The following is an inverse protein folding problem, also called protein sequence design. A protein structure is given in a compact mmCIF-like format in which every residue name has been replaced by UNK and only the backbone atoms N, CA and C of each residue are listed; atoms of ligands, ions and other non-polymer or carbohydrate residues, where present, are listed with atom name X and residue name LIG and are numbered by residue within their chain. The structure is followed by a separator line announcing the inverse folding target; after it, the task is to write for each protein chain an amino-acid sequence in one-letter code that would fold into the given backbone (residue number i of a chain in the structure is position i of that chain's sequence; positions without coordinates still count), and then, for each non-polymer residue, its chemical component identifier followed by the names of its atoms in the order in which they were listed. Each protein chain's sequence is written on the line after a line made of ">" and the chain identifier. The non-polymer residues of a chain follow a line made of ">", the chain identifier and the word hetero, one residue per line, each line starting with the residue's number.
data_IF_931074556252
#
_entry.id   IF_931074556252
#
_cell.length_a   1.000
_cell.length_b   1.000
_cell.length_c   1.000
_cell.angle_alpha   90.00
_cell.angle_beta   90.00
_cell.angle_gamma   90.00
#
_symmetry.space_group_name_H-M   'P 1'
#
loop_
_entity.id
_entity.type
_entity.pdbx_description
1 polymer ?
#
# COMPACT_ATOMS: atom_id res chain seq x y z
N UNK A 1 -2.96 13.99 -9.87
CA UNK A 1 -4.88 13.56 -9.31
C UNK A 1 -5.18 14.33 -9.48
N UNK A 2 -6.75 14.47 -9.90
CA UNK A 2 -7.49 15.33 -9.92
C UNK A 2 -8.77 14.71 -8.72
N UNK A 3 -9.26 16.16 -8.06
CA UNK A 3 -9.95 15.88 -6.75
C UNK A 3 -11.43 16.48 -6.85
N UNK A 4 -11.40 16.93 -7.83
CA UNK A 4 -13.00 17.96 -8.02
C UNK A 4 -13.68 16.58 -8.07
N UNK A 5 -13.85 15.87 -8.69
CA UNK A 5 -14.92 14.56 -8.07
C UNK A 5 -15.12 14.12 -7.12
N UNK A 6 -14.16 14.34 -5.76
CA UNK A 6 -14.33 13.84 -4.87
C UNK A 6 -15.41 14.85 -3.66
N UNK A 7 -16.27 13.86 -3.14
CA UNK A 7 -16.65 14.79 -1.98
C UNK A 7 -16.46 14.81 -1.06
N UNK A 8 -16.74 15.65 0.16
CA UNK A 8 -17.00 15.74 2.11
C UNK A 8 -16.75 14.03 1.78
N UNK A 9 -16.44 13.42 3.02
CA UNK A 9 -16.81 12.50 3.63
C UNK A 9 -15.92 11.93 4.76
N UNK A 10 -16.32 11.02 5.59
CA UNK A 10 -14.87 10.61 6.30
C UNK A 10 -14.85 9.31 6.27
N UNK A 11 -14.18 8.50 6.23
CA UNK A 11 -13.77 6.97 6.68
C UNK A 11 -13.54 6.31 7.95
N UNK A 12 -14.39 5.44 8.08
CA UNK A 12 -13.72 4.97 9.84
C UNK A 12 -13.29 3.71 9.46
N UNK A 13 -11.50 3.63 9.22
CA UNK A 13 -11.45 2.33 8.73
C UNK A 13 -11.47 1.17 9.14
N UNK A 14 -11.42 1.27 10.52
CA UNK A 14 -12.38 0.16 11.31
C UNK A 14 -13.78 -0.78 10.88
N UNK A 15 -14.57 0.25 10.31
CA UNK A 15 -15.88 0.16 9.90
C UNK A 15 -15.91 -0.62 8.49
N UNK A 16 -14.84 -0.65 7.88
CA UNK A 16 -14.10 -0.91 6.33
C UNK A 16 -14.17 -2.57 6.33
N UNK A 17 -14.47 -3.67 5.59
CA UNK A 17 -14.64 -4.91 5.43
C UNK A 17 -12.99 -5.33 5.03
N UNK A 18 -12.29 -6.08 5.93
CA UNK A 18 -11.09 -6.82 5.13
C UNK A 18 -11.39 -7.48 4.36
N UNK A 19 -10.01 -7.66 3.33
CA UNK A 19 -10.01 -9.07 2.46
C UNK A 19 -8.23 -9.04 2.75
N UNK A 20 -7.92 -10.68 2.73
CA UNK A 20 -7.12 -10.86 3.21
C UNK A 20 -6.56 -11.45 1.98
N UNK A 21 -5.10 -11.21 1.63
CA UNK A 21 -3.95 -11.52 0.71
C UNK A 21 -3.15 -12.14 0.29
N UNK A 22 -3.04 -13.68 0.07
CA UNK A 22 -1.51 -14.39 0.33
C UNK A 22 -0.10 -13.31 -0.04
N UNK A 23 1.40 -13.42 0.45
CA UNK A 23 2.28 -13.22 -0.11
C UNK A 23 2.78 -14.51 -0.43
N UNK A 24 3.99 -14.92 -0.72
CA UNK A 24 5.16 -15.71 -1.10
C UNK A 24 4.66 -16.57 0.86
N UNK A 25 5.62 -15.14 1.51
CA UNK A 25 4.80 -15.61 2.86
C UNK A 25 4.24 -14.66 3.42
N UNK A 26 3.78 -15.09 4.56
CA UNK A 26 2.83 -14.31 5.23
C UNK A 26 1.79 -13.95 4.77
N UNK A 27 0.70 -12.82 4.88
CA UNK A 27 -0.65 -12.38 4.36
C UNK A 27 -0.34 -10.70 4.89
N UNK A 28 -1.02 -10.44 3.54
CA UNK A 28 -1.48 -8.75 4.04
C UNK A 28 -3.24 -8.69 3.65
N UNK A 29 -3.62 -8.07 4.70
CA UNK A 29 -4.93 -7.70 4.92
C UNK A 29 -5.50 -5.89 4.63
N UNK A 30 -6.22 -6.13 3.64
CA UNK A 30 -6.58 -4.54 3.42
C UNK A 30 -8.08 -4.48 3.94
N UNK A 31 -7.68 -3.11 4.06
CA UNK A 31 -9.37 -2.12 3.97
C UNK A 31 -9.48 -1.28 2.84
N UNK A 32 -10.25 -1.58 1.83
CA UNK A 32 -10.33 -0.76 0.16
C UNK A 32 -11.69 0.32 0.11
N UNK A 33 -10.85 1.65 0.00
CA UNK A 33 -11.74 2.70 -0.52
C UNK A 33 -12.22 3.22 -1.53
N UNK A 34 -12.60 3.55 -2.73
CA UNK A 34 -12.84 4.32 -3.98
C UNK A 34 -13.33 5.38 -3.49
N UNK A 35 -12.49 6.67 -4.51
CA UNK A 35 -12.92 8.20 -4.72
C UNK A 35 -13.03 8.09 -5.72
N UNK A 36 -13.67 9.39 -5.73
CA UNK A 36 -13.31 10.22 -6.92
C UNK A 36 -14.30 9.91 -8.29
N UNK A 37 -13.68 9.87 -8.99
CA UNK A 37 -14.44 9.77 -10.58
C UNK A 37 -14.36 8.55 -11.01
N UNK A 38 -15.81 7.85 -11.30
CA UNK A 38 -15.54 6.13 -11.09
C UNK A 38 -15.72 5.47 -12.16
N UNK A 39 -15.01 6.33 -13.27
CA UNK A 39 -14.37 5.73 -14.79
C UNK A 39 -12.60 5.57 -14.15
N UNK A 40 -12.12 6.56 -13.08
CA UNK A 40 -11.03 6.75 -12.68
C UNK A 40 -10.85 6.59 -11.38
N UNK A 41 -11.17 6.05 -10.48
CA UNK A 41 -11.03 6.55 -9.02
C UNK A 41 -9.98 6.15 -8.64
N UNK A 42 -9.56 6.99 -7.51
CA UNK A 42 -8.56 6.61 -6.34
C UNK A 42 -8.77 5.88 -5.75
N UNK A 43 -8.13 4.90 -5.45
CA UNK A 43 -7.95 3.74 -4.66
C UNK A 43 -7.23 4.08 -3.39
N UNK A 44 -7.75 4.15 -2.08
CA UNK A 44 -7.11 4.34 -0.81
C UNK A 44 -7.57 2.99 -0.01
N UNK A 45 -6.23 2.35 1.19
CA UNK A 45 -6.21 1.38 1.73
C UNK A 45 -5.49 1.53 2.82
N UNK A 46 -5.61 0.98 3.81
CA UNK A 46 -4.94 0.64 5.30
C UNK A 46 -4.92 -0.98 4.62
N UNK A 47 -3.32 -1.00 5.14
CA UNK A 47 -2.93 -2.32 4.44
C UNK A 47 -2.25 -2.93 5.98
N UNK A 48 -2.50 -3.73 6.58
CA UNK A 48 -1.23 -4.64 7.47
C UNK A 48 -0.69 -6.00 6.83
N UNK A 49 0.49 -5.64 6.89
CA UNK A 49 1.41 -6.97 6.57
C UNK A 49 1.81 -7.55 7.91
N UNK A 50 1.55 -9.30 8.19
CA UNK A 50 1.86 -9.93 9.61
C UNK A 50 3.52 -10.30 8.78
N UNK A 51 4.07 -10.95 9.96
CA UNK A 51 5.43 -10.82 10.25
C UNK A 51 5.76 -12.06 9.25
N UNK A 52 6.97 -11.38 8.58
CA UNK A 52 7.29 -12.35 7.64
C UNK A 52 6.46 -12.28 6.33
N UNK A 53 5.96 -11.09 6.03
CA UNK A 53 5.15 -11.27 4.58
C UNK A 53 6.22 -10.86 3.34
N UNK A 54 6.23 -11.02 2.68
CA UNK A 54 6.48 -11.17 1.42
C UNK A 54 5.86 -11.40 0.35
N UNK A 55 6.04 -9.90 -0.89
CA UNK A 55 4.66 -10.12 -1.68
C UNK A 55 4.72 -11.12 -2.59
N UNK A 56 4.01 -11.76 -3.53
CA UNK A 56 4.24 -12.58 -4.51
C UNK A 56 4.18 -11.99 -5.63
N UNK A 57 4.96 -11.18 -5.99
CA UNK A 57 4.80 -10.50 -6.90
C UNK A 57 5.69 -8.98 -7.46
N UNK A 58 6.10 -8.87 -8.02
CA UNK A 58 6.37 -7.56 -8.45
C UNK A 58 5.29 -6.22 -8.65
N UNK A 59 5.26 -5.02 -7.96
CA UNK A 59 3.74 -4.59 -8.23
C UNK A 59 4.58 -3.34 -9.39
N UNK A 60 4.04 -3.08 -10.39
CA UNK A 60 4.09 -1.81 -11.54
C UNK A 60 3.08 -0.65 -11.05
N UNK A 61 2.20 -1.09 -10.35
CA UNK A 61 1.71 0.09 -10.07
C UNK A 61 2.14 1.57 -9.40
N UNK A 62 1.90 2.80 -9.98
CA UNK A 62 2.38 3.57 -9.15
C UNK A 62 1.45 4.08 -7.71
N UNK A 63 1.61 4.76 -6.93
CA UNK A 63 0.86 4.77 -5.28
C UNK A 63 1.71 5.91 -5.01
N UNK A 64 1.09 5.99 -3.68
CA UNK A 64 2.08 7.06 -2.50
C UNK A 64 1.57 5.85 -1.32
N UNK A 65 2.95 5.84 -0.35
CA UNK A 65 2.52 4.49 0.84
C UNK A 65 3.37 5.54 1.61
N UNK A 66 2.36 5.20 3.24
CA UNK A 66 3.44 5.88 4.32
C UNK A 66 2.87 4.76 5.40
N UNK A 67 4.50 4.50 6.03
CA UNK A 67 4.50 3.30 6.91
C UNK A 67 3.84 4.39 8.06
N UNK A 68 2.92 4.01 8.95
CA UNK A 68 2.08 4.14 10.36
C UNK A 68 2.95 3.41 11.16
N UNK A 69 2.77 1.88 10.79
CA UNK A 69 3.89 1.11 12.37
C UNK A 69 4.43 0.12 11.54
N UNK A 70 5.37 -0.46 12.41
CA UNK A 70 6.15 -1.40 12.06
C UNK A 70 7.26 -1.12 10.96
N UNK A 71 7.89 -1.76 9.74
CA UNK A 71 8.93 -1.53 9.22
C UNK A 71 8.95 -2.39 8.06
N UNK A 72 8.87 -1.52 6.69
CA UNK A 72 8.89 -1.88 5.49
C UNK A 72 10.22 -1.70 5.03
N UNK A 73 10.22 -3.17 3.93
CA UNK A 73 11.38 -3.39 3.40
C UNK A 73 10.70 -3.46 1.65
N UNK A 74 11.43 -2.17 0.51
CA UNK A 74 10.88 -2.44 -0.70
C UNK A 74 12.26 -2.49 -1.65
N UNK A 75 11.94 -3.84 -2.46
CA UNK A 75 13.09 -3.61 -3.25
C UNK A 75 12.98 -3.42 -4.99
N UNK A 76 13.72 -2.65 -5.15
CA UNK A 76 13.58 -1.73 -6.39
C UNK A 76 14.12 -3.01 -7.86
N UNK A 77 13.69 -3.29 -8.91
CA UNK A 77 13.76 -4.36 -9.77
C UNK A 77 15.40 -3.82 -10.12
N UNK A 78 15.98 -2.96 -9.75
CA UNK A 78 17.29 -3.16 -10.33
C UNK A 78 18.33 -3.20 -9.42
N UNK A 79 17.46 -3.98 -8.04
CA UNK A 79 18.09 -4.06 -6.64
C UNK A 79 18.43 -3.65 -5.80
N UNK A 80 18.02 -2.26 -5.68
CA UNK A 80 18.01 -1.30 -4.63
C UNK A 80 16.72 -1.41 -3.66
N UNK A 81 17.62 -1.07 -2.67
CA UNK A 81 16.35 -1.31 -1.18
C UNK A 81 16.36 -0.35 -0.21
N UNK A 82 15.18 0.08 0.14
CA UNK A 82 14.48 0.75 1.16
C UNK A 82 14.07 0.65 2.17
N UNK A 83 14.18 1.25 3.05
CA UNK A 83 13.54 0.58 4.61
C UNK A 83 12.62 1.69 5.09
N UNK A 84 11.54 1.62 5.30
CA UNK A 84 10.51 2.81 5.95
C UNK A 84 10.47 2.25 7.14
N UNK A 85 10.67 2.93 8.30
CA UNK A 85 10.03 3.32 9.68
C UNK A 85 9.04 3.63 9.47
N UNK A 86 8.35 4.20 10.44
CA UNK A 86 6.83 4.84 11.05
C UNK A 86 7.25 6.58 11.14
N UNK A 87 6.32 6.86 9.86
CA UNK A 87 6.31 8.44 9.86
C UNK A 87 7.13 8.45 8.32
N UNK A 88 7.39 7.44 8.03
CA UNK A 88 8.52 7.46 6.38
C UNK A 88 7.57 7.22 5.35
N UNK A 89 7.54 7.90 4.11
CA UNK A 89 6.67 7.63 3.39
C UNK A 89 7.57 7.13 1.42
N UNK A 90 6.64 6.16 0.49
CA UNK A 90 7.67 6.58 -0.56
C UNK A 90 6.62 7.18 -1.84
N UNK A 91 6.87 7.41 -2.80
CA UNK A 91 6.08 7.68 -4.56
C UNK A 91 6.79 6.81 -4.84
N UNK A 92 5.97 6.34 -6.13
CA UNK A 92 6.53 5.90 -7.32
C UNK A 92 5.21 6.14 -8.46
N UNK A 93 5.93 5.96 -9.47
CA UNK A 93 5.14 6.14 -10.98
C UNK A 93 4.77 4.97 -11.46
N UNK A 94 3.38 4.93 -12.34
CA UNK A 94 2.82 3.71 -13.18
C UNK A 94 3.66 3.14 -13.75
N UNK A 95 4.34 2.01 -13.99
CA UNK A 95 5.29 1.15 -14.79
C UNK A 95 6.47 2.09 -14.32
N UNK A 96 6.98 2.69 -13.81
CA UNK A 96 8.53 3.86 -14.21
C UNK A 96 9.57 2.31 -12.88
N UNK A 97 8.93 2.05 -11.97
CA UNK A 97 9.84 0.75 -11.19
C UNK A 97 9.56 0.25 -10.58
N UNK A 98 9.40 -1.05 -10.93
CA UNK A 98 8.94 -2.29 -10.68
C UNK A 98 9.50 -2.75 -8.97
N UNK A 99 8.35 -2.79 -8.30
CA UNK A 99 8.97 -3.24 -6.58
C UNK A 99 8.57 -4.18 -5.93
N UNK A 100 8.87 -5.01 -4.66
CA UNK A 100 8.33 -5.73 -3.99
C UNK A 100 8.66 -5.56 -2.58
N UNK A 101 7.38 -5.75 -1.63
CA UNK A 101 7.57 -5.29 -0.42
C UNK A 101 7.56 -6.42 0.32
N UNK A 102 8.41 -6.63 1.75
CA UNK A 102 8.81 -7.67 2.79
C UNK A 102 9.10 -6.59 3.75
N UNK A 103 8.12 -7.27 5.03
CA UNK A 103 8.54 -7.11 6.45
C UNK A 103 8.96 -8.02 7.19
N UNK A 104 9.56 -7.79 8.38
CA UNK A 104 10.22 -9.35 8.67
C UNK A 104 9.92 -9.09 10.26
N UNK A 105 8.70 -8.12 10.81
CA UNK A 105 8.50 -7.61 12.26
C UNK A 105 6.63 -7.29 11.72
N UNK A 106 6.23 -7.05 11.16
CA UNK A 106 5.00 -6.90 10.19
C UNK A 106 4.99 -5.30 10.38
N UNK A 107 3.83 -4.68 9.33
CA UNK A 107 3.62 -3.62 8.71
C UNK A 107 2.33 -2.82 9.04
N UNK A 108 2.31 -1.74 9.18
CA UNK A 108 0.85 -1.15 9.14
C UNK A 108 1.05 -0.12 8.12
N UNK A 109 0.25 -0.05 6.85
CA UNK A 109 0.75 0.67 5.88
C UNK A 109 -0.37 2.00 5.28
N UNK A 110 -0.27 3.11 4.95
CA UNK A 110 -1.71 3.79 4.12
C UNK A 110 -1.19 4.04 3.09
N UNK A 111 -2.07 3.60 1.65
CA UNK A 111 -1.22 3.25 0.30
C UNK A 111 -2.65 4.22 -0.28
N UNK A 112 -2.09 5.22 -1.76
CA UNK A 112 -3.29 5.79 -2.28
C UNK A 112 -2.21 5.67 -4.02
N UNK A 113 -3.72 4.93 -4.64
CA UNK A 113 -3.23 4.83 -6.09
C UNK A 113 -4.33 4.81 -6.55
#
# INVERSE_FOLDING_TARGET
>A
MKMDAFRFGTTDWSAVEPTGHKGETGMATWRTCFFGDEANPIRVRMVEYSPGYLADHWCKKGHVLLCLEGELETTLDDGRKFVLTPGMSYQVGDNAEAHQSYTRTGAKLFVVD
#
